data_IF_531851765942
#
_entry.id   IF_531851765942
#
_cell.length_a   1.000
_cell.length_b   1.000
_cell.length_c   1.000
_cell.angle_alpha   90.00
_cell.angle_beta   90.00
_cell.angle_gamma   90.00
#
_symmetry.space_group_name_H-M   'P 1'
#
loop_
_entity.id
_entity.type
_entity.pdbx_description
1 polymer ?
#
# COMPACT_ATOMS: atom_id res chain seq x y z
N UNK A 1 15.86 6.85 29.10
CA UNK A 1 15.01 7.98 29.43
C UNK A 1 13.63 7.87 28.19
N UNK A 2 12.56 7.24 28.57
CA UNK A 2 11.48 6.50 27.72
C UNK A 2 10.75 7.83 27.28
N UNK A 3 11.57 8.48 25.55
CA UNK A 3 10.26 10.09 24.88
C UNK A 3 9.16 9.15 24.84
N UNK A 4 8.00 9.92 25.81
CA UNK A 4 6.34 9.19 25.67
C UNK A 4 6.38 10.45 24.07
N UNK A 5 6.36 9.96 22.89
CA UNK A 5 6.17 9.91 21.52
C UNK A 5 4.66 9.45 21.55
N UNK A 6 3.92 10.60 21.56
CA UNK A 6 2.55 10.56 20.56
C UNK A 6 2.43 11.00 19.26
N UNK A 7 1.42 10.53 18.73
CA UNK A 7 0.81 11.17 17.58
C UNK A 7 -0.48 12.18 17.76
N UNK A 8 -0.42 13.31 17.39
CA UNK A 8 -1.49 13.65 17.77
C UNK A 8 -2.79 13.35 17.28
N UNK A 9 -3.01 12.95 15.82
CA UNK A 9 -3.80 12.15 15.26
C UNK A 9 -4.65 11.31 16.54
N UNK A 10 -3.66 10.29 17.07
CA UNK A 10 -4.01 9.31 18.06
C UNK A 10 -4.74 9.63 19.18
N UNK A 11 -5.00 10.92 19.56
CA UNK A 11 -5.76 11.85 20.92
C UNK A 11 -7.50 12.05 20.69
N UNK A 12 -8.29 11.28 21.09
CA UNK A 12 -9.37 11.50 21.33
C UNK A 12 -10.10 12.51 21.04
N UNK A 13 -9.31 13.39 21.47
CA UNK A 13 -9.80 15.04 21.76
C UNK A 13 -9.78 15.64 20.28
N UNK A 14 -8.68 15.11 19.24
CA UNK A 14 -8.10 15.54 18.51
C UNK A 14 -8.74 15.85 17.19
N UNK A 15 -8.87 17.10 16.39
CA UNK A 15 -10.45 17.33 15.56
C UNK A 15 -9.79 16.38 14.20
N UNK A 16 -11.09 16.03 14.31
CA UNK A 16 -11.15 15.18 12.82
C UNK A 16 -11.05 15.71 11.45
N UNK A 17 -11.52 17.04 11.54
CA UNK A 17 -11.00 18.10 10.05
C UNK A 17 -9.30 17.84 9.68
N UNK A 18 -8.86 17.93 10.96
CA UNK A 18 -7.19 18.44 11.09
C UNK A 18 -6.89 17.18 10.53
N UNK A 19 -7.44 15.85 11.49
CA UNK A 19 -6.91 14.89 10.91
C UNK A 19 -7.12 13.98 9.59
N UNK A 20 -7.98 14.49 9.01
CA UNK A 20 -8.43 13.96 7.62
C UNK A 20 -7.57 14.80 6.40
N UNK A 21 -7.53 16.15 6.79
CA UNK A 21 -6.69 17.02 6.20
C UNK A 21 -5.06 16.98 6.20
N UNK A 22 -4.17 16.31 7.08
CA UNK A 22 -3.17 15.86 7.26
C UNK A 22 -2.61 14.88 6.21
N UNK A 23 -3.98 13.42 6.49
CA UNK A 23 -3.49 12.22 5.59
C UNK A 23 -3.82 12.57 4.33
N UNK A 24 -4.66 13.56 4.02
CA UNK A 24 -4.87 13.93 2.31
C UNK A 24 -3.88 14.88 2.00
N UNK A 25 -3.01 15.61 2.88
CA UNK A 25 -1.75 16.13 2.55
C UNK A 25 -0.49 15.71 2.73
N UNK A 26 -0.59 14.65 3.47
CA UNK A 26 0.45 13.49 2.72
C UNK A 26 0.48 12.58 1.91
N UNK A 27 -0.96 12.07 1.59
CA UNK A 27 -1.23 11.74 0.03
C UNK A 27 -0.65 12.74 -1.38
N UNK A 28 -1.05 14.30 -0.60
CA UNK A 28 -0.82 14.92 -2.34
C UNK A 28 1.15 14.95 -1.76
N UNK A 29 1.59 15.20 -1.08
CA UNK A 29 3.00 15.44 -0.91
C UNK A 29 3.59 13.70 -1.16
N UNK A 30 3.26 12.71 -1.27
CA UNK A 30 3.96 11.63 -2.18
C UNK A 30 3.48 11.43 -3.14
N UNK A 31 2.44 11.75 -3.68
CA UNK A 31 2.32 12.02 -5.26
C UNK A 31 2.89 12.51 -5.77
N UNK A 32 2.85 14.29 -5.55
CA UNK A 32 3.76 15.19 -5.78
C UNK A 32 5.05 15.09 -5.99
N UNK A 33 5.68 14.83 -5.03
CA UNK A 33 7.54 14.18 -4.73
C UNK A 33 6.96 13.19 -5.72
N UNK A 34 7.03 12.37 -6.16
CA UNK A 34 6.68 11.01 -6.85
C UNK A 34 7.68 10.19 -5.98
N UNK A 35 7.48 10.16 -4.41
CA UNK A 35 7.91 9.57 -3.47
C UNK A 35 8.18 8.02 -3.70
N UNK A 36 7.35 7.17 -4.77
CA UNK A 36 7.73 5.66 -4.65
C UNK A 36 8.58 5.66 -6.07
N UNK A 37 8.86 6.81 -6.78
CA UNK A 37 9.57 6.46 -7.79
C UNK A 37 10.79 5.99 -8.21
N UNK A 38 11.54 5.95 -7.21
CA UNK A 38 13.03 5.53 -6.98
C UNK A 38 12.98 4.09 -6.76
N UNK A 39 11.87 3.67 -5.59
CA UNK A 39 11.97 2.10 -5.88
C UNK A 39 11.85 1.23 -6.99
N UNK A 40 10.97 1.82 -7.84
CA UNK A 40 10.15 0.75 -8.99
C UNK A 40 11.92 -0.36 -9.48
N UNK A 41 12.82 0.72 -9.84
CA UNK A 41 13.55 -0.26 -10.95
C UNK A 41 13.74 -1.40 -9.80
N UNK A 42 14.14 -1.65 -8.51
CA UNK A 42 14.30 -2.39 -7.62
C UNK A 42 13.44 -3.48 -7.45
N UNK A 43 12.09 -3.07 -7.37
CA UNK A 43 10.71 -3.68 -7.60
C UNK A 43 11.04 -4.72 -8.97
N UNK A 44 11.46 -3.94 -10.02
CA UNK A 44 11.22 -4.62 -11.25
C UNK A 44 12.27 -5.66 -11.11
N UNK A 45 13.70 -5.56 -10.58
CA UNK A 45 14.63 -6.46 -10.63
C UNK A 45 14.68 -7.88 -9.84
N UNK A 46 13.87 -7.48 -8.79
CA UNK A 46 13.58 -8.60 -7.87
C UNK A 46 12.36 -9.74 -8.10
N UNK A 47 11.04 -8.92 -9.08
CA UNK A 47 10.21 -9.41 -10.10
C UNK A 47 10.69 -10.49 -11.19
N UNK A 48 11.99 -9.82 -11.86
CA UNK A 48 12.41 -10.48 -12.68
C UNK A 48 13.52 -11.62 -12.70
N UNK A 49 14.39 -11.79 -11.01
CA UNK A 49 15.42 -12.32 -10.84
C UNK A 49 14.47 -13.81 -10.09
N UNK A 50 13.16 -12.86 -9.64
CA UNK A 50 12.62 -14.51 -8.73
C UNK A 50 11.57 -15.04 -9.80
N UNK A 51 11.22 -14.41 -11.13
CA UNK A 51 10.26 -15.01 -11.85
C UNK A 51 8.97 -15.22 -11.24
N UNK A 52 8.73 -13.48 -10.22
CA UNK A 52 7.22 -13.41 -9.74
C UNK A 52 6.81 -12.36 -10.56
N UNK A 53 5.64 -12.75 -10.62
CA UNK A 53 4.54 -11.78 -11.24
C UNK A 53 3.28 -11.09 -10.40
N UNK A 54 3.67 -11.26 -8.97
CA UNK A 54 2.58 -11.11 -8.12
C UNK A 54 3.15 -10.19 -6.86
N UNK A 55 2.60 -9.15 -6.36
CA UNK A 55 3.29 -8.54 -5.86
C UNK A 55 2.00 -8.15 -4.11
N UNK A 56 2.28 -8.51 -3.18
CA UNK A 56 1.25 -8.87 -2.03
C UNK A 56 1.88 -7.75 -0.77
N UNK A 57 0.92 -6.60 -1.41
CA UNK A 57 1.16 -5.05 0.02
C UNK A 57 0.54 -5.31 1.17
N UNK A 58 1.30 -5.32 2.21
CA UNK A 58 1.12 -5.52 3.34
C UNK A 58 0.49 -4.27 4.28
N UNK A 59 -0.67 -4.67 4.78
CA UNK A 59 -0.43 -2.86 5.47
C UNK A 59 -1.19 -1.64 4.65
N UNK A 60 -1.95 -2.02 3.16
CA UNK A 60 -2.52 -1.40 1.84
C UNK A 60 -2.85 -0.05 2.34
N UNK A 61 -3.64 0.03 3.66
CA UNK A 61 -4.31 1.32 3.86
C UNK A 61 -5.29 1.79 2.82
N UNK A 62 -5.19 2.63 2.03
CA UNK A 62 -6.77 2.97 1.17
C UNK A 62 -5.98 2.30 -0.28
N UNK A 63 -4.77 1.99 -0.36
CA UNK A 63 -3.93 1.59 -1.39
C UNK A 63 -3.63 2.43 -2.21
N UNK A 64 -3.04 3.69 -1.71
CA UNK A 64 -2.40 4.94 -2.24
C UNK A 64 -1.64 4.85 -3.09
N UNK A 65 -0.17 4.18 -2.71
CA UNK A 65 1.62 3.88 -3.10
C UNK A 65 1.13 3.03 -4.42
N UNK A 66 0.36 2.07 -4.42
CA UNK A 66 0.06 0.87 -4.60
C UNK A 66 -0.12 1.53 -6.47
N UNK A 67 -1.24 2.47 -7.13
CA UNK A 67 -1.47 2.78 -8.12
C UNK A 67 -0.09 3.41 -8.80
N UNK A 68 0.84 3.98 -8.26
CA UNK A 68 2.04 4.78 -8.46
C UNK A 68 2.87 3.66 -8.98
N UNK A 69 3.29 3.17 -8.38
CA UNK A 69 4.21 2.15 -8.47
C UNK A 69 3.81 0.88 -9.28
N UNK A 70 2.34 0.04 -9.17
CA UNK A 70 1.84 -0.62 -10.57
C UNK A 70 1.98 0.31 -12.16
N UNK A 71 2.09 1.73 -11.72
CA UNK A 71 1.67 2.13 -13.25
C UNK A 71 3.06 2.23 -13.67
N UNK A 72 4.20 3.07 -12.86
CA UNK A 72 5.51 2.40 -12.70
C UNK A 72 6.06 1.32 -13.27
N UNK A 73 5.73 0.55 -12.54
CA UNK A 73 6.09 -0.97 -13.00
C UNK A 73 5.81 -1.77 -14.38
N UNK A 74 4.32 -1.30 -14.92
CA UNK A 74 3.79 -1.44 -15.96
C UNK A 74 4.58 -0.81 -17.32
N UNK A 75 4.96 0.56 -16.92
CA UNK A 75 6.13 1.41 -17.98
C UNK A 75 7.73 1.15 -17.48
N UNK A 76 7.85 0.12 -17.36
CA UNK A 76 9.19 -0.82 -17.35
C UNK A 76 9.35 -2.35 -17.74
N UNK A 77 8.23 -3.12 -17.14
CA UNK A 77 8.10 -4.35 -17.62
C UNK A 77 7.28 -4.89 -18.84
N UNK A 78 7.37 -5.66 -19.24
CA UNK A 78 6.85 -6.48 -20.45
C UNK A 78 5.68 -7.62 -19.53
N UNK A 79 6.12 -7.87 -18.25
CA UNK A 79 5.17 -8.36 -17.62
C UNK A 79 3.79 -8.23 -17.05
N UNK A 80 2.52 -8.43 -17.26
CA UNK A 80 0.96 -8.15 -16.43
C UNK A 80 1.51 -8.22 -14.96
N UNK A 81 1.70 -7.47 -14.24
CA UNK A 81 2.33 -7.29 -12.86
C UNK A 81 0.91 -7.06 -11.86
N UNK A 82 1.10 -7.97 -11.13
CA UNK A 82 -0.41 -8.22 -10.31
C UNK A 82 -0.18 -7.60 -8.85
N UNK A 83 -1.18 -7.09 -8.06
CA UNK A 83 -0.65 -6.55 -6.75
C UNK A 83 -2.26 -7.12 -6.29
N UNK A 84 -1.95 -7.70 -4.78
CA UNK A 84 -2.62 -7.47 -3.82
C UNK A 84 -2.88 -7.05 -2.86
N UNK A 85 -3.91 -6.27 -2.11
CA UNK A 85 -3.95 -5.28 -1.37
C UNK A 85 -4.53 -6.26 -0.19
N UNK A 86 -3.78 -6.30 0.62
CA UNK A 86 -3.92 -6.80 2.21
C UNK A 86 -3.92 -5.62 3.57
N UNK A 87 -4.43 -6.07 4.52
CA UNK A 87 -4.62 -4.71 5.91
C UNK A 87 -5.02 -6.08 6.91
N UNK A 88 -4.80 -5.15 8.62
CA UNK A 88 -5.54 -6.02 9.26
C UNK A 88 -6.75 -5.66 9.53
N UNK A 89 -7.02 -4.32 8.72
CA UNK A 89 -8.42 -3.55 8.90
C UNK A 89 -8.56 -3.16 7.29
N UNK A 90 -9.19 -4.24 6.74
CA UNK A 90 -9.15 -3.74 4.72
C UNK A 90 -10.12 -2.77 4.86
N UNK A 91 -9.96 -1.91 3.95
CA UNK A 91 -10.43 -0.78 3.41
C UNK A 91 -11.40 -1.26 2.05
N UNK A 92 -12.14 -2.08 2.14
CA UNK A 92 -12.96 -2.89 1.20
C UNK A 92 -13.36 -1.36 0.29
N UNK A 93 -14.11 -0.34 0.41
CA UNK A 93 -14.29 0.72 -0.47
C UNK A 93 -13.72 1.57 -1.67
N UNK A 94 -12.25 1.60 -0.83
CA UNK A 94 -10.95 2.29 -1.23
C UNK A 94 -10.81 0.70 -2.47
N UNK A 95 -10.48 -0.26 -1.81
CA UNK A 95 -9.99 -1.78 -2.36
C UNK A 95 -10.90 -1.96 -4.03
N UNK A 96 -12.29 -1.90 -3.68
CA UNK A 96 -13.03 -1.94 -4.94
C UNK A 96 -13.61 -1.33 -5.98
N UNK A 97 -12.50 0.29 -5.41
CA UNK A 97 -12.80 1.37 -6.39
C UNK A 97 -11.12 0.90 -7.03
N UNK A 98 -10.05 0.74 -6.19
CA UNK A 98 -8.61 0.48 -7.28
C UNK A 98 -9.05 -0.92 -7.62
N UNK A 99 -9.71 -1.94 -7.92
CA UNK A 99 -9.44 -2.76 -8.70
C UNK A 99 -10.64 -2.77 -9.77
N UNK A 100 -11.70 -1.97 -9.45
CA UNK A 100 -12.59 -1.43 -10.48
C UNK A 100 -11.72 -0.59 -11.46
N UNK A 101 -10.89 -0.02 -11.15
CA UNK A 101 -10.71 0.64 -11.89
C UNK A 101 -9.01 -0.27 -12.57
N UNK A 102 -8.29 -0.94 -11.91
CA UNK A 102 -7.54 -1.98 -12.63
C UNK A 102 -7.62 -3.39 -12.65
N UNK A 103 -8.92 -3.78 -12.61
CA UNK A 103 -9.36 -5.12 -12.98
C UNK A 103 -8.98 -6.44 -12.92
N UNK A 104 -7.89 -6.14 -14.11
CA UNK A 104 -7.13 -7.41 -14.39
C UNK A 104 -5.29 -7.40 -13.67
N UNK A 105 -5.12 -6.13 -13.03
CA UNK A 105 -3.75 -6.17 -12.33
C UNK A 105 -3.71 -5.80 -10.80
N UNK A 106 -5.02 -5.62 -9.78
CA UNK A 106 -5.50 -5.38 -8.62
C UNK A 106 -6.15 -5.90 -8.16
N UNK A 107 -6.51 -7.03 -7.37
CA UNK A 107 -7.45 -8.07 -6.41
C UNK A 107 -6.82 -7.57 -4.55
N UNK A 108 -7.48 -7.75 -3.77
CA UNK A 108 -7.41 -7.77 -2.59
C UNK A 108 -8.49 -8.74 -1.67
N UNK A 109 -7.43 -9.00 -0.75
CA UNK A 109 -8.14 -9.82 0.66
C UNK A 109 -9.23 -8.64 1.18
N UNK A 110 -10.13 -9.52 1.59
CA UNK A 110 -11.45 -8.61 2.37
C UNK A 110 -11.18 -9.32 3.95
N UNK A 111 -10.39 -10.39 4.23
CA UNK A 111 -10.31 -11.31 5.77
C UNK A 111 -8.70 -10.14 6.34
N UNK A 112 -9.17 -9.86 7.29
CA UNK A 112 -7.52 -9.28 8.21
C UNK A 112 -6.37 -10.02 8.00
N UNK A 113 -5.64 -9.54 7.57
CA UNK A 113 -4.10 -9.93 7.55
C UNK A 113 -3.17 -9.00 8.52
N UNK A 114 -2.98 -10.48 9.29
CA UNK A 114 -1.87 -9.44 10.28
C UNK A 114 -0.45 -9.79 9.51
N UNK A 115 0.03 -8.38 9.16
CA UNK A 115 1.55 -8.46 8.30
C UNK A 115 2.56 -9.44 9.29
N UNK A 116 3.13 -10.08 10.65
CA UNK A 116 3.33 -10.34 11.34
C UNK A 116 3.27 -12.01 11.06
N UNK A 117 1.85 -12.35 10.52
CA UNK A 117 1.57 -14.12 10.10
C UNK A 117 0.91 -13.83 9.16
N UNK A 118 1.54 -13.50 8.32
CA UNK A 118 0.70 -13.66 6.40
C UNK A 118 0.78 -14.96 6.31
N UNK A 119 -0.71 -15.33 5.36
CA UNK A 119 -0.93 -17.13 5.24
C UNK A 119 0.14 -17.41 4.28
N UNK A 120 0.05 -18.73 4.00
CA UNK A 120 0.99 -19.37 3.26
C UNK A 120 0.63 -19.24 1.66
N UNK A 121 -0.82 -18.96 1.95
CA UNK A 121 -1.33 -19.30 0.71
C UNK A 121 -1.37 -17.94 -0.37
N UNK A 122 -0.54 -16.81 -0.01
CA UNK A 122 -0.69 -15.04 -0.05
C UNK A 122 1.30 -15.64 -0.95
N UNK A 123 1.12 -15.96 -2.36
CA UNK A 123 2.27 -16.36 -2.59
C UNK A 123 2.49 -14.60 -3.49
N UNK A 124 4.22 -14.17 -3.33
CA UNK A 124 4.29 -13.05 -4.08
C UNK A 124 5.57 -12.54 -3.41
N UNK A 125 5.90 -11.50 -4.50
CA UNK A 125 6.97 -10.56 -3.33
C UNK A 125 5.99 -9.91 -2.48
N UNK A 126 6.21 -9.43 -1.08
CA UNK A 126 5.63 -8.50 0.16
C UNK A 126 6.69 -7.26 0.01
N UNK A 127 5.38 -6.32 -0.11
CA UNK A 127 6.26 -5.07 0.19
C UNK A 127 5.13 -4.52 1.51
N UNK A 128 5.32 -3.23 2.17
CA UNK A 128 4.89 -2.30 2.90
C UNK A 128 5.15 -0.84 2.24
N UNK A 129 4.52 -0.54 1.15
CA UNK A 129 4.04 0.94 0.91
C UNK A 129 4.70 1.83 1.66
N UNK A 130 3.29 2.11 2.92
CA UNK A 130 2.98 2.78 3.72
C UNK A 130 1.81 2.43 4.79
N UNK A 131 2.54 2.52 5.95
CA UNK A 131 2.06 1.76 6.95
C UNK A 131 0.61 3.05 7.69
N UNK A 132 -0.61 2.86 7.67
CA UNK A 132 -1.29 4.23 8.67
C UNK A 132 -1.60 3.84 9.97
N UNK A 133 -1.17 3.52 11.18
CA UNK A 133 -2.11 3.24 11.93
C UNK A 133 -3.13 4.13 12.15
N UNK A 134 -4.06 3.72 11.40
CA UNK A 134 -5.51 3.92 12.13
C UNK A 134 -5.76 3.21 13.25
N UNK A 135 -5.91 3.25 14.37
CA UNK A 135 -6.01 2.32 15.73
C UNK A 135 -7.52 1.61 15.62
#
# INVERSE_FOLDING_TARGET
MRKLLFEFEDLSWFPDTIRESMTDYLRYFLKVTKFYKPVIPFISEILKQTNLQNIIDLCSGSGGPVEEVLSGLNATSEGNIKVTLTDKFPNISSYTLLQNKYPKSISFESTSIDAKNVPEELKGLRTIFFRYSSF
#
